data_IF_992604918045
#
_entry.id   IF_992604918045
#
_cell.length_a   1.000
_cell.length_b   1.000
_cell.length_c   1.000
_cell.angle_alpha   90.00
_cell.angle_beta   90.00
_cell.angle_gamma   90.00
#
_symmetry.space_group_name_H-M   'P 1'
#
loop_
_entity.id
_entity.type
_entity.pdbx_description
1 polymer ?
#
# COMPACT_ATOMS: atom_id res chain seq x y z
N UNK A 1 -20.31 -27.58 5.83
CA UNK A 1 -21.11 -26.86 6.50
C UNK A 1 -20.23 -25.88 6.09
N UNK A 2 -21.02 -24.34 5.27
CA UNK A 2 -20.50 -23.64 5.58
C UNK A 2 -20.62 -22.54 6.29
N UNK A 3 -20.27 -22.23 7.22
CA UNK A 3 -20.49 -20.85 8.20
C UNK A 3 -20.18 -19.64 7.10
N UNK A 4 -21.82 -19.09 7.05
CA UNK A 4 -21.71 -17.72 6.60
C UNK A 4 -22.07 -16.92 7.81
N UNK A 5 -20.51 -16.20 7.88
CA UNK A 5 -20.73 -14.92 9.58
C UNK A 5 -21.90 -14.28 8.71
N UNK A 6 -22.49 -13.85 10.04
CA UNK A 6 -23.50 -12.55 10.15
C UNK A 6 -22.80 -11.37 9.39
N UNK A 7 -23.23 -10.24 8.50
CA UNK A 7 -22.56 -9.27 7.75
C UNK A 7 -22.51 -8.25 8.86
N UNK A 8 -23.05 -8.10 9.70
CA UNK A 8 -22.63 -7.41 11.66
C UNK A 8 -21.41 -7.81 12.21
N UNK A 9 -20.86 -9.39 12.11
CA UNK A 9 -19.55 -9.89 12.75
C UNK A 9 -18.74 -9.57 11.44
N UNK A 10 -18.75 -9.58 10.07
CA UNK A 10 -17.92 -9.14 9.71
C UNK A 10 -17.08 -7.76 9.47
N UNK A 11 -18.27 -6.96 9.68
CA UNK A 11 -18.09 -5.42 9.91
C UNK A 11 -17.49 -5.24 11.14
N UNK A 12 -17.77 -5.57 12.23
CA UNK A 12 -17.15 -5.39 13.41
C UNK A 12 -15.57 -5.93 13.55
N UNK A 13 -15.25 -7.08 12.54
CA UNK A 13 -14.02 -7.61 12.34
C UNK A 13 -13.03 -6.68 11.91
N UNK A 14 -13.86 -5.98 10.64
CA UNK A 14 -13.03 -4.86 10.11
C UNK A 14 -12.68 -3.80 10.45
N UNK A 15 -14.20 -3.00 11.18
CA UNK A 15 -13.59 -2.37 12.35
C UNK A 15 -12.46 -2.27 13.13
N UNK A 16 -12.52 -3.33 14.01
CA UNK A 16 -11.60 -3.96 14.62
C UNK A 16 -10.01 -3.93 14.39
N UNK A 17 -9.95 -4.36 13.14
CA UNK A 17 -8.51 -4.25 12.26
C UNK A 17 -8.10 -2.94 11.75
N UNK A 18 -8.95 -2.70 11.29
CA UNK A 18 -8.97 -0.90 10.82
C UNK A 18 -8.44 -0.25 12.16
N UNK A 19 -9.15 -0.36 13.25
CA UNK A 19 -8.48 0.61 14.63
C UNK A 19 -6.90 0.02 14.49
N UNK A 20 -6.61 -0.95 14.96
CA UNK A 20 -5.35 -1.62 15.23
C UNK A 20 -4.55 -1.49 14.02
N UNK A 21 -4.63 -1.35 12.62
CA UNK A 21 -4.01 -0.72 11.81
C UNK A 21 -3.74 0.54 12.11
N UNK A 22 -4.70 1.66 12.58
CA UNK A 22 -4.27 2.50 12.53
C UNK A 22 -3.60 2.95 14.13
N UNK A 23 -3.46 2.66 15.35
CA UNK A 23 -2.83 2.57 15.96
C UNK A 23 -1.37 1.82 15.54
N UNK A 24 -1.28 1.09 15.23
CA UNK A 24 0.09 0.50 14.58
C UNK A 24 1.15 1.60 13.77
N UNK A 25 0.32 1.70 12.60
CA UNK A 25 0.47 3.25 12.19
C UNK A 25 1.13 4.72 12.46
N UNK A 26 0.37 4.72 13.73
CA UNK A 26 0.60 6.05 14.86
C UNK A 26 2.08 5.72 15.31
N UNK A 27 2.25 5.07 16.11
CA UNK A 27 2.87 4.85 16.65
C UNK A 27 4.43 4.37 16.06
N UNK A 28 4.26 3.67 14.88
CA UNK A 28 5.14 3.93 13.67
C UNK A 28 5.70 4.99 13.26
N UNK A 29 4.95 5.71 12.78
CA UNK A 29 5.33 7.02 12.06
C UNK A 29 5.35 7.84 13.25
N UNK A 30 5.00 7.89 14.14
CA UNK A 30 4.80 8.78 15.57
C UNK A 30 4.11 10.35 14.82
N UNK A 31 2.96 9.74 14.22
CA UNK A 31 2.29 11.04 13.30
C UNK A 31 0.53 10.35 14.24
N UNK A 32 -0.31 11.39 15.12
CA UNK A 32 -1.68 10.90 14.98
C UNK A 32 -2.79 10.90 14.29
N UNK A 33 -3.48 10.30 13.84
CA UNK A 33 -4.96 10.68 12.91
C UNK A 33 -6.15 11.33 13.94
N UNK A 34 -6.06 12.04 12.79
CA UNK A 34 -7.21 13.05 13.83
C UNK A 34 -8.63 12.51 14.37
N UNK A 35 -9.00 11.53 13.19
CA UNK A 35 -10.36 10.31 12.63
C UNK A 35 -10.26 9.65 11.78
N UNK A 36 -10.93 8.73 11.65
CA UNK A 36 -10.79 7.67 10.57
C UNK A 36 -10.88 8.07 8.91
N UNK A 37 -11.85 9.15 8.73
CA UNK A 37 -11.58 9.55 7.54
C UNK A 37 -9.99 9.94 7.35
N UNK A 38 -9.59 10.91 8.23
CA UNK A 38 -7.88 10.94 8.54
C UNK A 38 -7.06 10.15 7.61
N UNK A 39 -7.30 9.06 8.50
CA UNK A 39 -6.53 7.82 8.35
C UNK A 39 -6.91 7.05 7.12
N UNK A 40 -8.05 6.70 6.13
CA UNK A 40 -8.22 6.43 5.43
C UNK A 40 -7.34 7.49 4.32
N UNK A 41 -8.15 8.66 3.90
CA UNK A 41 -7.58 9.37 3.27
C UNK A 41 -6.20 9.44 3.02
N UNK A 42 -5.20 9.58 4.20
CA UNK A 42 -3.65 8.99 4.23
C UNK A 42 -3.33 8.17 3.77
N UNK A 43 -4.30 6.63 3.69
CA UNK A 43 -4.06 5.59 2.70
C UNK A 43 -3.85 5.94 1.58
N UNK A 44 -5.36 6.12 0.97
CA UNK A 44 -5.50 6.58 -0.03
C UNK A 44 -4.60 7.12 -0.86
N UNK A 45 -3.99 8.00 -0.24
CA UNK A 45 -3.05 8.66 -0.76
C UNK A 45 -1.71 8.79 -0.81
N UNK A 46 -1.34 7.23 0.01
CA UNK A 46 -0.41 6.83 -0.01
C UNK A 46 0.69 7.44 1.35
N UNK A 47 0.46 8.82 1.96
CA UNK A 47 1.61 9.48 2.80
C UNK A 47 2.27 8.34 3.47
N UNK A 48 1.28 7.38 4.40
CA UNK A 48 1.75 7.19 5.39
C UNK A 48 2.54 5.62 5.31
N UNK A 49 2.24 5.40 4.35
CA UNK A 49 2.44 3.82 3.51
C UNK A 49 4.11 3.95 3.09
N UNK A 50 4.56 4.80 2.52
CA UNK A 50 5.62 5.47 2.27
C UNK A 50 6.43 5.67 3.12
N UNK A 51 6.19 5.94 4.37
CA UNK A 51 6.70 6.75 5.78
C UNK A 51 6.87 5.15 6.07
N UNK A 52 6.41 4.46 6.23
CA UNK A 52 6.55 3.07 6.64
C UNK A 52 7.35 2.09 5.91
N UNK A 53 7.52 1.92 4.69
CA UNK A 53 8.48 1.57 3.67
C UNK A 53 9.92 2.42 3.78
N UNK A 54 9.95 3.30 3.77
CA UNK A 54 11.47 4.07 4.09
C UNK A 54 11.72 4.07 5.73
N UNK A 55 10.81 3.78 6.50
CA UNK A 55 11.22 3.01 7.80
C UNK A 55 11.83 1.92 7.79
N UNK A 56 11.26 0.58 6.88
CA UNK A 56 12.06 -0.36 6.75
C UNK A 56 12.86 -0.40 5.60
N UNK A 57 12.74 -0.18 5.01
CA UNK A 57 14.12 0.23 3.63
C UNK A 57 14.20 1.57 3.55
N UNK A 58 15.25 2.23 3.84
CA UNK A 58 15.33 3.23 3.56
C UNK A 58 15.79 4.23 2.54
N UNK A 59 15.58 5.22 1.80
CA UNK A 59 15.65 5.56 0.59
C UNK A 59 14.71 5.23 -0.34
N UNK A 60 13.69 4.41 0.03
CA UNK A 60 12.39 3.95 -0.79
C UNK A 60 11.76 4.75 -1.31
N UNK A 61 11.18 5.93 -1.07
CA UNK A 61 10.15 7.00 -1.15
C UNK A 61 11.14 8.28 -0.87
N UNK A 62 10.85 9.44 -1.73
CA UNK A 62 11.28 11.25 -1.08
C UNK A 62 10.01 11.31 -0.52
N UNK A 63 10.39 11.80 0.66
CA UNK A 63 8.99 11.99 1.89
C UNK A 63 9.23 13.73 1.85
N UNK A 64 10.22 14.18 1.18
CA UNK A 64 10.11 15.89 1.59
C UNK A 64 8.75 16.32 1.51
N UNK A 65 8.47 17.38 2.03
CA UNK A 65 7.16 18.38 1.90
C UNK A 65 6.39 18.71 0.41
N UNK A 66 7.57 18.75 -0.59
CA UNK A 66 7.32 19.52 -1.91
C UNK A 66 6.79 17.80 -2.20
N UNK A 67 5.20 17.86 -2.75
CA UNK A 67 4.78 16.78 -3.61
C UNK A 67 5.85 16.08 -4.44
N UNK A 68 5.51 14.46 -3.46
CA UNK A 68 5.46 13.40 -4.35
C UNK A 68 6.41 13.18 -5.51
N UNK A 69 7.88 13.43 -4.98
CA UNK A 69 8.64 13.37 -6.49
C UNK A 69 9.00 11.84 -6.60
N UNK A 70 9.62 11.68 -7.65
CA UNK A 70 10.11 10.25 -7.94
C UNK A 70 10.70 9.51 -7.46
N UNK A 71 10.82 8.54 -7.44
CA UNK A 71 11.03 7.11 -6.54
C UNK A 71 12.88 7.70 -6.77
N UNK A 72 13.07 7.69 -5.42
CA UNK A 72 15.37 7.65 -5.70
C UNK A 72 15.89 7.04 -6.61
N UNK A 73 16.83 7.81 -7.12
CA UNK A 73 17.65 7.37 -7.91
C UNK A 73 18.19 5.44 -7.64
N UNK A 74 18.11 5.22 -6.23
CA UNK A 74 19.13 4.14 -6.06
C UNK A 74 17.83 2.93 -5.45
N UNK A 75 16.73 3.36 -5.34
CA UNK A 75 15.23 2.48 -6.01
C UNK A 75 15.22 2.20 -6.94
N UNK A 76 15.33 3.13 -7.88
CA UNK A 76 15.09 2.72 -9.31
C UNK A 76 16.29 2.05 -9.87
N UNK A 77 17.43 2.14 -9.49
CA UNK A 77 18.75 1.22 -9.52
C UNK A 77 18.74 -0.36 -9.34
N UNK A 78 17.91 -0.27 -7.82
CA UNK A 78 17.55 -1.41 -7.66
C UNK A 78 16.79 -2.54 -8.35
N UNK A 79 15.30 -1.22 -8.31
CA UNK A 79 14.62 -2.07 -9.38
C UNK A 79 14.99 -2.68 -11.12
N UNK A 80 16.09 -1.95 -11.71
CA UNK A 80 16.32 -2.02 -12.84
C UNK A 80 17.25 -3.74 -12.73
N UNK A 81 17.79 -3.58 -11.57
CA UNK A 81 18.82 -4.90 -11.35
C UNK A 81 17.51 -6.13 -10.85
N UNK A 82 16.59 -5.90 -10.07
CA UNK A 82 15.66 -7.05 -10.13
C UNK A 82 14.97 -7.34 -11.35
N UNK A 83 15.33 -7.00 -12.32
CA UNK A 83 14.61 -7.36 -13.83
C UNK A 83 13.76 -6.66 -14.01
N UNK A 84 13.16 -5.41 -13.32
CA UNK A 84 11.61 -4.78 -13.79
C UNK A 84 12.00 -3.72 -15.64
N UNK A 85 11.47 -4.66 -16.08
CA UNK A 85 11.43 -3.58 -17.28
C UNK A 85 11.32 -2.18 -17.55
N UNK A 86 12.32 -1.58 -18.29
CA UNK A 86 12.09 0.14 -18.65
C UNK A 86 11.65 0.77 -18.47
N UNK A 87 10.36 0.41 -19.40
CA UNK A 87 9.36 0.51 -19.62
C UNK A 87 7.88 0.52 -18.43
N UNK A 88 8.14 -0.23 -17.51
CA UNK A 88 7.10 -0.05 -16.34
C UNK A 88 8.28 1.06 -15.74
N UNK A 89 9.83 1.14 -15.28
CA UNK A 89 10.02 2.13 -14.39
C UNK A 89 9.43 3.23 -15.11
N UNK A 90 9.63 4.10 -16.51
CA UNK A 90 8.89 4.66 -16.48
C UNK A 90 8.18 5.17 -16.61
N UNK A 91 7.22 4.40 -16.89
CA UNK A 91 5.32 4.15 -16.28
C UNK A 91 5.53 4.67 -14.86
N UNK A 92 6.16 4.15 -13.97
CA UNK A 92 6.08 4.29 -12.79
C UNK A 92 6.53 5.89 -12.00
N UNK A 93 7.52 6.20 -12.79
CA UNK A 93 8.52 7.56 -12.80
C UNK A 93 7.54 8.33 -13.27
N UNK A 94 6.81 8.62 -14.42
CA UNK A 94 6.43 9.78 -15.56
C UNK A 94 4.74 9.60 -14.67
N UNK A 95 3.83 8.85 -14.69
CA UNK A 95 2.71 8.67 -14.12
C UNK A 95 2.70 9.28 -12.40
N UNK A 96 3.58 9.33 -11.59
CA UNK A 96 3.02 9.58 -10.30
C UNK A 96 2.46 8.28 -9.45
N UNK A 97 2.46 7.25 -10.11
CA UNK A 97 1.45 6.22 -9.48
C UNK A 97 2.14 5.35 -8.32
N UNK A 98 2.15 6.28 -7.31
CA UNK A 98 2.80 5.65 -6.10
C UNK A 98 2.39 4.03 -5.60
N UNK A 99 1.53 4.31 -6.04
CA UNK A 99 0.72 2.69 -5.94
C UNK A 99 1.12 1.37 -6.08
N UNK A 100 1.28 1.65 -7.55
CA UNK A 100 2.24 0.58 -8.05
C UNK A 100 3.66 0.65 -7.86
N UNK A 101 4.23 1.71 -7.39
CA UNK A 101 5.72 1.63 -6.77
C UNK A 101 5.70 1.09 -5.51
N UNK A 102 5.11 1.32 -4.64
CA UNK A 102 4.77 0.49 -3.73
C UNK A 102 4.69 -1.10 -3.45
N UNK A 103 3.92 -1.56 -4.52
CA UNK A 103 3.65 -2.92 -4.52
C UNK A 103 4.59 -3.64 -4.84
N UNK A 104 5.27 -3.03 -6.48
CA UNK A 104 6.77 -3.50 -6.82
C UNK A 104 7.71 -3.55 -5.76
N UNK A 105 8.17 -2.71 -4.59
CA UNK A 105 9.11 -2.47 -3.57
C UNK A 105 8.61 -3.41 -2.59
N UNK A 106 7.42 -3.65 -2.59
CA UNK A 106 7.20 -4.22 -1.48
C UNK A 106 7.49 -6.00 -1.93
N UNK A 107 6.85 -6.03 -3.11
CA UNK A 107 7.66 -7.57 -3.94
C UNK A 107 8.51 -7.78 -4.44
N UNK A 108 9.30 -7.05 -5.05
CA UNK A 108 10.46 -6.63 -5.02
C UNK A 108 12.11 -6.78 -4.08
N UNK A 109 11.88 -6.11 -2.62
CA UNK A 109 12.95 -5.88 -2.04
C UNK A 109 12.45 -6.25 -0.60
N UNK A 110 10.95 -6.31 -0.27
CA UNK A 110 10.29 -6.99 0.68
C UNK A 110 9.95 -8.59 0.46
N UNK A 111 10.31 -9.14 -0.31
CA UNK A 111 9.56 -10.39 -0.73
C UNK A 111 8.34 -10.53 -0.33
N UNK A 112 7.49 -9.70 -0.37
CA UNK A 112 6.19 -10.25 -0.05
C UNK A 112 5.38 -11.02 -1.27
N UNK A 113 4.79 -12.15 -0.68
CA UNK A 113 4.26 -12.79 -1.84
C UNK A 113 3.53 -12.06 -2.08
N UNK A 114 3.15 -12.38 -3.55
CA UNK A 114 1.78 -11.46 -4.60
C UNK A 114 0.63 -11.71 -4.07
N UNK A 115 -0.24 -12.89 -3.68
CA UNK A 115 -1.49 -12.90 -2.48
C UNK A 115 -1.63 -12.38 -1.60
N UNK A 116 -0.38 -11.46 -1.01
CA UNK A 116 -1.06 -10.90 0.25
C UNK A 116 -0.49 -9.56 -0.24
N UNK A 117 -0.60 -9.32 -1.27
CA UNK A 117 -0.58 -7.86 -2.23
C UNK A 117 -1.97 -7.28 -2.43
N UNK A 118 -2.42 -6.38 -2.00
CA UNK A 118 -3.50 -5.59 -2.57
C UNK A 118 -3.10 -5.21 -4.35
N UNK A 119 -4.39 -4.53 -4.99
CA UNK A 119 -4.42 -3.88 -6.46
C UNK A 119 -4.17 -2.52 -6.13
N UNK A 120 -3.51 -1.98 -6.88
CA UNK A 120 -3.53 -0.72 -6.76
C UNK A 120 -4.90 0.27 -6.59
N UNK A 121 -6.35 -0.62 -7.49
CA UNK A 121 -7.21 -0.20 -7.65
C UNK A 121 -7.89 -0.33 -6.21
N UNK A 122 -7.94 -0.32 -5.15
CA UNK A 122 -7.96 -1.18 -4.08
C UNK A 122 -7.62 -0.15 -2.87
N UNK A 123 -6.65 1.03 -2.93
CA UNK A 123 -5.90 1.67 -2.75
C UNK A 123 -6.82 3.08 -3.07
N UNK A 124 -7.01 3.36 -4.43
CA UNK A 124 -7.66 4.58 -4.81
C UNK A 124 -9.13 4.67 -4.99
N UNK A 125 -9.83 3.85 -4.91
CA UNK A 125 -11.03 3.36 -4.82
C UNK A 125 -11.92 3.19 -3.44
N UNK A 126 -11.31 3.62 -2.44
CA UNK A 126 -11.70 3.61 -0.84
C UNK A 126 -13.26 3.62 -0.63
N UNK A 127 -14.16 4.06 -1.88
CA UNK A 127 -15.20 4.36 -1.60
C UNK A 127 -16.34 2.89 -1.66
N UNK A 128 -15.23 1.99 -2.02
CA UNK A 128 -16.28 0.69 -1.80
C UNK A 128 -15.03 -0.48 -1.65
N UNK A 129 -14.59 -0.03 -0.61
CA UNK A 129 -14.01 -1.42 0.38
C UNK A 129 -15.21 -2.77 0.71
N UNK A 130 -15.71 -2.99 0.08
CA UNK A 130 -17.40 -4.03 -0.62
C UNK A 130 -17.31 -4.95 -1.24
N UNK A 131 -16.07 -5.08 -2.01
CA UNK A 131 -15.92 -6.05 -3.12
C UNK A 131 -15.13 -7.12 -2.31
N UNK A 132 -15.74 -8.45 -2.93
CA UNK A 132 -15.04 -9.59 -2.23
C UNK A 132 -13.82 -9.83 -2.63
N UNK A 133 -12.88 -10.10 -1.60
CA UNK A 133 -11.84 -10.55 -1.54
C UNK A 133 -10.96 -11.85 -2.31
N UNK A 134 -11.94 -12.06 -3.46
CA UNK A 134 -12.06 -13.44 -4.13
C UNK A 134 -12.07 -12.84 -6.00
N UNK A 135 -10.55 -12.54 -6.49
CA UNK A 135 -10.25 -12.46 -7.57
C UNK A 135 -8.48 -12.59 -7.58
N UNK A 136 -7.90 -13.64 -6.74
CA UNK A 136 -6.75 -14.11 -6.93
C UNK A 136 -6.92 -15.78 -7.21
N UNK A 137 -7.70 -16.40 -7.17
CA UNK A 137 -7.81 -17.65 -7.87
C UNK A 137 -8.31 -17.62 -9.74
N UNK A 138 -7.65 -17.10 -10.27
CA UNK A 138 -7.38 -18.15 -11.98
C UNK A 138 -5.62 -16.93 -12.36
N UNK A 139 -4.87 -17.60 -12.24
CA UNK A 139 -3.70 -17.93 -12.81
C UNK A 139 -2.53 -18.42 -12.05
N UNK A 140 -2.52 -19.43 -11.36
CA UNK A 140 -1.28 -20.38 -10.81
C UNK A 140 -1.08 -21.78 -12.01
#
# INVERSE_FOLDING_TARGET
MQRCFEQNEVDFFLDMAANECQRWLEATCRELFIDKDDFVYSLCHGCHLRKIVNKILPDCFDVSTERFMKAPRKTQKILRNAGVKQIQLEKYIEDEDWASQLLLICWSRLKVPSHRLFRAQDLVKIDHFSGPYKSFIEQS
#
